data_IF_333964913090
#
_entry.id   IF_333964913090
#
_cell.length_a   1.000
_cell.length_b   1.000
_cell.length_c   1.000
_cell.angle_alpha   90.00
_cell.angle_beta   90.00
_cell.angle_gamma   90.00
#
_symmetry.space_group_name_H-M   'P 1'
#
loop_
_entity.id
_entity.type
_entity.pdbx_description
1 polymer ?
#
# COMPACT_ATOMS: atom_id res chain seq x y z
N UNK A 1 -7.36 27.99 -17.15
CA UNK A 1 -7.24 26.89 -15.98
C UNK A 1 -8.33 25.90 -16.46
N UNK A 2 -7.55 24.39 -16.74
CA UNK A 2 -9.03 22.98 -16.86
C UNK A 2 -9.45 22.84 -15.53
N UNK A 3 -10.57 22.13 -15.59
CA UNK A 3 -11.45 21.87 -14.55
C UNK A 3 -11.08 20.85 -13.68
N UNK A 4 -10.16 19.46 -14.18
CA UNK A 4 -8.88 18.94 -13.57
C UNK A 4 -7.72 19.07 -12.95
N UNK A 5 -7.15 20.20 -13.53
CA UNK A 5 -5.98 20.71 -12.66
C UNK A 5 -6.40 21.38 -11.62
N UNK A 6 -7.81 21.95 -11.52
CA UNK A 6 -8.47 22.95 -10.09
C UNK A 6 -8.79 22.00 -9.04
N UNK A 7 -9.46 20.76 -9.34
CA UNK A 7 -9.82 19.49 -8.76
C UNK A 7 -8.25 18.67 -7.76
N UNK A 8 -7.34 18.42 -8.51
CA UNK A 8 -6.15 18.26 -8.22
C UNK A 8 -5.60 19.47 -7.10
N UNK A 9 -5.22 20.90 -7.48
CA UNK A 9 -4.46 21.47 -6.91
C UNK A 9 -5.84 22.34 -5.40
N UNK A 10 -6.31 21.42 -5.21
CA UNK A 10 -7.64 21.94 -3.86
C UNK A 10 -7.23 20.31 -3.27
N UNK A 11 -6.27 19.15 -3.86
CA UNK A 11 -6.05 18.10 -2.94
C UNK A 11 -4.12 18.45 -2.16
N UNK A 12 -3.51 19.86 -2.49
CA UNK A 12 -2.40 19.73 -2.19
C UNK A 12 -1.28 19.13 -2.80
N UNK A 13 -1.68 18.23 -3.83
CA UNK A 13 -0.79 17.38 -4.93
C UNK A 13 -0.41 17.93 -6.15
N UNK A 14 -1.03 18.81 -6.50
CA UNK A 14 -0.79 19.98 -7.38
C UNK A 14 -0.57 21.65 -7.13
N UNK A 15 0.65 22.07 -7.21
CA UNK A 15 0.99 23.80 -7.05
C UNK A 15 1.29 24.17 -8.23
N UNK A 16 1.19 25.58 -8.51
CA UNK A 16 2.31 26.00 -9.51
C UNK A 16 2.17 27.24 -8.78
N UNK A 17 3.18 28.16 -9.17
CA UNK A 17 3.71 29.43 -8.73
C UNK A 17 4.44 30.36 -10.04
N UNK A 18 3.30 31.11 -9.97
CA UNK A 18 3.87 31.87 -11.41
C UNK A 18 5.03 33.19 -10.97
N UNK A 19 6.17 32.19 -11.29
CA UNK A 19 7.37 33.53 -11.10
C UNK A 19 7.76 34.70 -11.73
N UNK A 20 7.28 34.27 -13.05
CA UNK A 20 7.37 35.75 -13.84
C UNK A 20 5.99 36.33 -14.49
N UNK A 21 5.10 35.94 -13.37
CA UNK A 21 3.84 37.06 -13.96
C UNK A 21 3.69 37.35 -15.59
N UNK A 22 3.73 36.49 -15.82
CA UNK A 22 3.25 36.07 -17.41
C UNK A 22 1.47 35.50 -17.85
N UNK A 23 1.20 35.00 -16.92
CA UNK A 23 -0.12 34.31 -16.84
C UNK A 23 -0.30 32.89 -17.39
N UNK A 24 1.02 32.19 -18.15
CA UNK A 24 1.51 30.73 -18.34
C UNK A 24 1.99 30.35 -17.63
N UNK A 25 1.44 28.96 -17.23
CA UNK A 25 2.44 27.70 -16.46
C UNK A 25 3.62 27.34 -17.05
N UNK A 26 4.91 27.38 -16.84
CA UNK A 26 5.90 26.73 -17.41
C UNK A 26 5.73 25.61 -17.07
N UNK A 27 5.89 24.58 -17.14
CA UNK A 27 7.16 23.51 -17.08
C UNK A 27 8.04 22.83 -17.79
N UNK A 28 9.28 23.35 -16.52
CA UNK A 28 10.60 22.94 -17.13
C UNK A 28 11.41 21.97 -16.29
N UNK A 29 12.41 21.25 -16.92
CA UNK A 29 13.07 20.50 -16.20
C UNK A 29 14.32 21.13 -15.02
N UNK A 30 14.39 23.17 -15.41
CA UNK A 30 15.23 23.54 -14.71
C UNK A 30 14.77 23.51 -13.27
N UNK A 31 14.74 23.62 -12.14
CA UNK A 31 14.57 23.93 -11.29
C UNK A 31 13.81 25.43 -10.54
N UNK A 32 14.78 26.30 -10.64
CA UNK A 32 14.84 27.65 -10.92
C UNK A 32 13.68 28.48 -11.76
N UNK A 33 13.56 27.68 -12.90
CA UNK A 33 12.48 28.20 -14.00
C UNK A 33 11.32 27.72 -13.50
N UNK A 34 11.03 26.21 -13.32
CA UNK A 34 9.94 25.68 -13.31
C UNK A 34 8.57 26.22 -12.31
N UNK A 35 7.78 26.46 -12.62
CA UNK A 35 6.61 27.03 -11.55
C UNK A 35 5.52 25.71 -11.37
N UNK A 36 5.84 24.82 -12.05
CA UNK A 36 4.55 23.36 -11.56
C UNK A 36 5.43 22.22 -10.79
N UNK A 37 5.01 22.14 -9.75
CA UNK A 37 4.76 20.81 -9.15
C UNK A 37 4.01 20.17 -9.13
N UNK A 38 4.21 18.86 -10.26
CA UNK A 38 3.10 18.06 -9.70
C UNK A 38 3.87 16.62 -9.23
N UNK A 39 3.33 15.61 -8.22
CA UNK A 39 3.23 14.54 -7.97
C UNK A 39 3.29 13.40 -9.04
N UNK A 40 4.38 12.90 -9.54
CA UNK A 40 4.39 11.79 -10.30
C UNK A 40 3.21 10.79 -9.97
N UNK A 41 2.65 10.38 -8.94
CA UNK A 41 2.19 9.27 -8.78
C UNK A 41 0.58 9.90 -9.44
N UNK A 42 0.13 11.14 -9.35
CA UNK A 42 -1.22 11.45 -9.48
C UNK A 42 -1.40 12.08 -10.99
N UNK A 43 -0.33 11.67 -11.87
CA UNK A 43 -0.38 12.40 -13.36
C UNK A 43 -1.60 10.76 -13.77
N UNK A 44 -0.86 9.78 -13.01
CA UNK A 44 -1.49 8.73 -13.78
C UNK A 44 -2.99 8.29 -13.40
N UNK A 45 -3.30 8.93 -12.19
CA UNK A 45 -4.92 9.15 -11.39
C UNK A 45 -5.47 10.07 -12.30
N UNK A 46 -5.14 11.58 -13.02
CA UNK A 46 -5.37 12.47 -13.69
C UNK A 46 -5.93 12.33 -14.86
N UNK A 47 -5.26 11.02 -15.72
CA UNK A 47 -5.25 10.94 -16.81
C UNK A 47 -6.60 10.96 -17.31
N UNK A 48 -7.33 9.66 -16.70
CA UNK A 48 -8.99 9.67 -16.84
C UNK A 48 -9.63 10.73 -17.05
N UNK A 49 -9.49 11.78 -15.96
CA UNK A 49 -10.13 13.49 -16.16
C UNK A 49 -9.45 14.21 -17.24
N UNK A 50 -8.29 14.43 -17.49
CA UNK A 50 -7.24 14.79 -18.57
C UNK A 50 -8.21 14.36 -20.39
N UNK A 51 -8.29 13.10 -20.47
CA UNK A 51 -8.87 12.47 -21.53
C UNK A 51 -10.67 12.94 -21.77
N UNK A 52 -11.01 13.54 -20.78
CA UNK A 52 -12.43 13.59 -20.69
C UNK A 52 -13.21 12.58 -20.56
N UNK A 53 -13.08 11.41 -20.12
CA UNK A 53 -13.42 9.88 -19.64
C UNK A 53 -14.61 10.31 -19.05
N UNK A 54 -16.32 9.37 -19.18
CA UNK A 54 -17.61 9.39 -18.43
C UNK A 54 -17.23 9.03 -16.83
N UNK A 55 -17.70 9.69 -16.26
CA UNK A 55 -17.28 9.59 -14.69
C UNK A 55 -17.58 8.31 -14.26
N UNK A 56 -18.52 7.44 -14.73
CA UNK A 56 -18.64 6.11 -14.55
C UNK A 56 -17.10 5.21 -14.90
N UNK A 57 -16.28 5.18 -15.87
CA UNK A 57 -15.11 4.86 -16.11
C UNK A 57 -14.26 5.31 -15.24
N UNK A 58 -14.34 6.50 -14.73
CA UNK A 58 -13.16 6.88 -13.91
C UNK A 58 -13.35 6.27 -12.08
N UNK A 59 -14.57 6.28 -12.04
CA UNK A 59 -15.57 5.46 -10.79
C UNK A 59 -15.15 4.02 -10.57
N UNK A 60 -15.12 3.11 -11.82
CA UNK A 60 -14.76 2.04 -11.95
C UNK A 60 -12.93 1.98 -11.48
N UNK A 61 -12.16 2.25 -12.31
CA UNK A 61 -10.52 2.37 -12.38
C UNK A 61 -10.01 2.63 -10.66
N UNK A 62 -11.25 4.08 -9.89
CA UNK A 62 -10.62 4.05 -8.69
C UNK A 62 -11.20 2.79 -8.05
N UNK A 63 -12.52 2.62 -8.44
CA UNK A 63 -12.78 1.75 -7.83
C UNK A 63 -11.80 0.15 -7.76
N UNK A 64 -11.49 0.12 -8.76
CA UNK A 64 -10.68 -1.27 -9.34
C UNK A 64 -9.44 -1.05 -8.35
N UNK A 65 -8.49 0.33 -8.44
CA UNK A 65 -7.37 0.26 -7.60
C UNK A 65 -7.76 0.17 -6.05
N UNK A 66 -8.52 0.47 -5.40
CA UNK A 66 -8.72 0.22 -3.79
C UNK A 66 -9.07 -0.91 -3.74
N UNK A 67 -10.22 -1.94 -4.76
CA UNK A 67 -9.79 -3.12 -4.64
C UNK A 67 -8.66 -4.43 -5.02
N UNK A 68 -7.51 -3.56 -5.88
CA UNK A 68 -6.60 -4.41 -5.54
C UNK A 68 -5.72 -4.29 -4.45
N UNK A 69 -5.73 -3.24 -3.89
CA UNK A 69 -5.09 -3.13 -2.55
C UNK A 69 -5.66 -3.98 -1.37
N UNK A 70 -6.85 -3.76 -1.55
CA UNK A 70 -7.36 -4.18 -0.36
C UNK A 70 -7.13 -5.69 -0.97
N UNK A 71 -7.47 -6.20 -1.53
CA UNK A 71 -7.06 -8.08 -1.73
C UNK A 71 -5.69 -8.53 -1.46
N UNK A 72 -4.38 -7.63 -1.96
CA UNK A 72 -3.21 -7.82 -1.46
C UNK A 72 -3.28 -8.04 0.32
N UNK A 73 -3.67 -6.99 0.72
CA UNK A 73 -4.50 -6.67 2.44
C UNK A 73 -5.04 -8.03 3.06
N UNK A 74 -5.50 -8.34 2.29
CA UNK A 74 -6.60 -9.75 2.66
C UNK A 74 -5.05 -10.94 2.81
N UNK A 75 -4.90 -11.43 1.92
CA UNK A 75 -3.60 -12.81 1.76
C UNK A 75 -2.63 -12.86 3.24
N UNK A 76 -2.36 -11.18 3.39
CA UNK A 76 -1.69 -11.39 4.29
C UNK A 76 -2.04 -11.29 5.90
N UNK A 77 -3.47 -10.94 6.30
CA UNK A 77 -4.35 -11.58 7.28
C UNK A 77 -4.44 -12.71 7.36
N UNK A 78 -4.92 -13.31 5.85
CA UNK A 78 -4.93 -15.25 6.24
C UNK A 78 -4.07 -16.07 7.20
N UNK A 79 -2.67 -15.35 7.19
CA UNK A 79 -1.33 -15.53 8.43
C UNK A 79 -1.66 -15.33 9.87
N UNK A 80 -2.86 -14.32 10.08
CA UNK A 80 -3.54 -14.79 11.62
C UNK A 80 -4.33 -15.95 11.85
N UNK A 81 -5.00 -16.47 10.93
CA UNK A 81 -5.30 -17.88 10.57
C UNK A 81 -4.47 -19.35 11.00
N UNK A 82 -3.29 -18.76 10.19
CA UNK A 82 -2.23 -20.24 10.35
C UNK A 82 -1.91 -19.98 12.16
N UNK A 83 -1.16 -19.05 12.77
CA UNK A 83 -0.53 -18.26 13.31
C UNK A 83 -1.40 -18.62 14.65
N UNK A 84 -2.78 -18.44 14.78
CA UNK A 84 -3.37 -18.92 15.79
C UNK A 84 -3.38 -20.58 15.59
N UNK A 85 -3.93 -20.49 14.63
CA UNK A 85 -3.85 -22.51 15.11
C UNK A 85 -2.52 -23.58 15.35
N UNK A 86 -1.71 -22.94 14.37
CA UNK A 86 0.09 -23.22 14.45
C UNK A 86 0.67 -22.93 16.06
N UNK A 87 0.33 -21.46 16.03
CA UNK A 87 1.18 -21.37 17.24
C UNK A 87 0.04 -21.45 18.55
N UNK A 88 -0.61 -20.98 18.61
CA UNK A 88 -1.31 -20.75 19.43
C UNK A 88 -2.27 -22.31 20.22
N UNK A 89 -2.65 -23.21 19.18
CA UNK A 89 -3.84 -24.38 19.50
C UNK A 89 -2.81 -25.48 19.38
N UNK A 90 -1.82 -25.43 18.71
CA UNK A 90 -0.52 -26.36 18.14
C UNK A 90 0.42 -26.36 19.85
N UNK A 91 0.93 -25.46 20.17
CA UNK A 91 2.48 -24.90 20.69
C UNK A 91 2.02 -24.40 22.47
N UNK A 92 1.15 -23.80 22.55
CA UNK A 92 1.04 -22.50 23.46
C UNK A 92 -0.31 -23.26 24.69
N UNK A 93 -1.31 -23.40 23.59
CA UNK A 93 -2.28 -23.69 24.59
C UNK A 93 -3.31 -24.61 23.83
N UNK A 94 -3.17 -25.97 23.92
CA UNK A 94 -3.73 -27.21 22.99
C UNK A 94 -5.47 -27.22 23.31
N UNK A 95 -5.57 -27.06 24.73
CA UNK A 95 -7.20 -27.06 24.89
C UNK A 95 -8.03 -25.94 24.82
N UNK A 96 -7.90 -25.03 24.13
CA UNK A 96 -8.37 -23.85 23.44
C UNK A 96 -9.16 -23.99 22.63
N UNK A 97 -10.31 -23.32 23.08
CA UNK A 97 -12.21 -23.45 22.34
C UNK A 97 -12.20 -22.73 20.99
N UNK A 98 -12.43 -22.78 19.88
CA UNK A 98 -12.86 -22.66 18.88
C UNK A 98 -13.31 -21.29 18.75
N UNK A 99 -14.21 -20.58 19.84
CA UNK A 99 -14.32 -19.62 20.12
C UNK A 99 -13.31 -18.51 20.41
N UNK A 100 -12.56 -18.98 21.55
CA UNK A 100 -10.95 -18.60 21.81
C UNK A 100 -10.24 -17.93 20.55
N UNK A 101 -9.93 -18.93 19.75
CA UNK A 101 -9.12 -18.92 18.56
C UNK A 101 -9.78 -17.67 17.91
N UNK A 102 -11.45 -17.55 17.90
CA UNK A 102 -11.62 -16.31 16.81
C UNK A 102 -11.31 -14.59 18.20
N UNK A 103 -11.38 -15.21 19.14
CA UNK A 103 -11.11 -13.78 19.72
C UNK A 103 -9.18 -13.47 19.64
N UNK A 104 -8.56 -14.49 20.01
CA UNK A 104 -7.17 -14.45 19.03
C UNK A 104 -7.15 -13.12 17.78
N UNK A 105 -7.83 -14.00 16.58
CA UNK A 105 -7.71 -13.48 15.64
C UNK A 105 -8.17 -11.92 15.28
N UNK A 106 -9.30 -11.69 16.00
CA UNK A 106 -9.51 -10.48 15.97
C UNK A 106 -8.65 -9.83 17.00
N UNK A 107 -8.07 -10.11 17.59
CA UNK A 107 -6.94 -9.18 18.20
C UNK A 107 -5.71 -8.93 17.70
N UNK A 108 -5.62 -9.78 17.02
CA UNK A 108 -4.45 -9.78 15.60
C UNK A 108 -4.48 -8.62 14.92
N UNK A 109 -6.22 -8.75 14.17
CA UNK A 109 -6.25 -7.83 13.58
C UNK A 109 -6.43 -6.54 14.01
N UNK A 110 -6.85 -6.08 15.18
CA UNK A 110 -7.21 -4.78 15.94
C UNK A 110 -5.35 -4.51 15.85
N UNK A 111 -4.81 -5.15 16.44
CA UNK A 111 -3.15 -4.92 16.58
C UNK A 111 -2.35 -4.27 15.36
N UNK A 112 -2.69 -5.13 14.11
CA UNK A 112 -2.34 -4.21 12.78
C UNK A 112 -2.81 -3.16 12.77
N UNK A 113 -4.22 -3.01 12.79
CA UNK A 113 -4.71 -1.69 12.40
C UNK A 113 -4.12 -0.28 13.37
N UNK A 114 -3.69 -0.89 14.52
CA UNK A 114 -2.96 0.03 15.80
C UNK A 114 -1.84 0.58 15.37
N UNK A 115 -0.68 -0.50 14.91
CA UNK A 115 0.04 -0.23 14.26
C UNK A 115 0.45 0.78 12.79
N UNK A 116 -0.80 0.52 11.95
CA UNK A 116 -0.55 0.97 10.76
C UNK A 116 -1.14 2.48 10.97
N UNK A 117 -2.14 2.66 12.12
CA UNK A 117 -2.26 3.93 12.55
C UNK A 117 -0.85 4.46 12.93
N UNK A 118 -0.04 4.46 13.59
CA UNK A 118 0.94 4.54 14.32
C UNK A 118 2.04 4.89 13.35
N UNK A 119 1.57 4.56 11.67
CA UNK A 119 2.89 4.65 10.87
C UNK A 119 2.82 5.32 9.34
N UNK A 120 2.17 6.69 9.76
CA UNK A 120 1.93 7.40 8.51
C UNK A 120 3.06 8.16 8.23
N UNK A 121 4.19 8.14 8.35
CA UNK A 121 5.34 8.50 7.86
C UNK A 121 6.77 7.90 7.94
N UNK A 122 7.60 8.26 7.12
CA UNK A 122 7.22 7.98 5.40
C UNK A 122 6.90 6.92 4.90
N UNK A 123 6.41 6.98 3.71
CA UNK A 123 5.53 5.75 2.69
C UNK A 123 7.07 4.82 2.31
N UNK A 124 8.04 5.45 1.54
CA UNK A 124 9.26 4.73 1.27
C UNK A 124 10.04 3.52 2.43
N UNK A 125 9.39 3.55 3.42
CA UNK A 125 10.41 2.73 4.76
C UNK A 125 9.32 1.73 4.95
N UNK A 126 8.63 1.93 4.34
CA UNK A 126 7.25 0.48 4.88
C UNK A 126 7.82 -0.63 3.96
N UNK A 127 8.01 -0.22 2.40
CA UNK A 127 8.64 -1.41 1.42
C UNK A 127 9.32 -1.83 1.63
N UNK A 128 10.92 -0.97 2.37
CA UNK A 128 12.00 -1.40 2.45
C UNK A 128 12.02 -2.20 3.61
N UNK A 129 11.10 -1.98 5.06
CA UNK A 129 10.86 -2.92 6.25
C UNK A 129 10.34 -4.07 5.86
N UNK A 130 9.64 -4.20 4.83
CA UNK A 130 9.04 -5.47 4.14
C UNK A 130 9.49 -6.36 3.54
N UNK A 131 10.41 -5.59 2.45
CA UNK A 131 11.66 -6.36 1.77
C UNK A 131 12.61 -7.19 2.71
N UNK A 132 13.41 -6.58 3.61
CA UNK A 132 14.09 -6.91 4.19
C UNK A 132 13.05 -7.76 5.27
N UNK A 133 12.39 -8.00 5.51
CA UNK A 133 11.44 -8.97 6.40
C UNK A 133 11.08 -10.41 5.99
N UNK A 134 11.06 -10.64 4.20
CA UNK A 134 10.33 -11.21 3.52
C UNK A 134 12.14 -12.03 3.44
N UNK A 135 13.21 -10.87 2.81
CA UNK A 135 14.15 -11.74 2.45
C UNK A 135 15.21 -12.62 3.87
N UNK A 136 15.06 -11.94 4.69
CA UNK A 136 15.63 -12.63 6.14
C UNK A 136 14.65 -14.07 6.27
N UNK A 137 13.00 -13.81 5.87
CA UNK A 137 12.35 -15.31 6.16
C UNK A 137 12.79 -16.38 5.01
N UNK A 138 13.09 -15.44 3.68
CA UNK A 138 13.10 -16.63 2.92
C UNK A 138 14.81 -17.44 3.17
N UNK A 139 15.94 -16.89 3.48
CA UNK A 139 17.15 -17.51 3.58
C UNK A 139 16.42 -18.24 5.17
N UNK A 140 15.75 -18.42 5.18
CA UNK A 140 16.01 -19.61 6.47
C UNK A 140 15.25 -20.77 6.33
N UNK A 141 13.82 -20.22 5.57
CA UNK A 141 12.96 -21.45 4.77
C UNK A 141 12.97 -21.73 3.48
N UNK A 142 13.98 -21.27 2.51
CA UNK A 142 14.09 -22.08 1.25
C UNK A 142 14.96 -23.16 1.25
N UNK A 143 16.01 -22.60 2.17
CA UNK A 143 17.28 -23.86 2.13
C UNK A 143 16.51 -25.10 2.77
N UNK A 144 15.89 -24.64 3.53
CA UNK A 144 15.20 -25.92 4.91
C UNK A 144 14.00 -26.62 3.94
N UNK A 145 13.62 -25.78 3.06
CA UNK A 145 12.73 -26.85 2.46
C UNK A 145 13.22 -27.64 1.25
N UNK A 146 14.23 -26.89 0.43
CA UNK A 146 15.39 -27.82 -0.59
C UNK A 146 15.72 -29.03 -0.05
N UNK A 147 16.10 -28.93 0.92
CA UNK A 147 17.17 -29.63 2.07
C UNK A 147 16.10 -31.08 2.14
N UNK A 148 15.01 -30.50 2.77
CA UNK A 148 13.59 -31.38 2.84
C UNK A 148 12.89 -32.66 1.83
N UNK A 149 12.97 -31.89 1.07
CA UNK A 149 12.51 -32.34 -0.31
C UNK A 149 13.83 -33.11 -1.27
N UNK A 150 14.83 -32.90 -1.29
CA UNK A 150 16.06 -33.41 -1.92
C UNK A 150 17.08 -33.92 -1.16
N UNK A 151 17.33 -34.05 -0.04
CA UNK A 151 18.29 -34.48 0.83
C UNK A 151 17.28 -35.44 1.65
N UNK A 152 17.10 -36.17 1.66
CA UNK A 152 16.89 -38.06 2.15
C UNK A 152 17.67 -38.33 3.27
N UNK A 153 18.45 -37.35 3.77
CA UNK A 153 19.72 -38.36 4.94
C UNK A 153 19.07 -37.97 6.30
#
# INVERSE_FOLDING_TARGET
>A
MPQWFKNWENTGLLEFDDKNADGVIQYVADTQVNELTIDRDIMVLANPEIANLPAWVIGLIVAGTRCSTFNSCWSTFGNFNINSHDLLKKNINPNISEKGIMGCKNFYSCSSYCCWSCRVKPPGFVAEVVALSIWSGSLFFFPAIILGIFDKK
#
